data_IF_737117665812
#
_entry.id   IF_737117665812
#
_cell.length_a   1.000
_cell.length_b   1.000
_cell.length_c   1.000
_cell.angle_alpha   90.00
_cell.angle_beta   90.00
_cell.angle_gamma   90.00
#
_symmetry.space_group_name_H-M   'P 1'
#
loop_
_entity.id
_entity.type
_entity.pdbx_description
1 polymer ?
2 branched ?
3 non-polymer ?
4 water ?
#
# COMPACT_ATOMS: atom_id res chain seq x y z
N UNK A 2 15.31 -16.38 4.93
CA UNK A 2 14.14 -16.55 5.85
C UNK A 2 12.81 -16.25 5.15
N UNK A 3 11.70 -16.73 5.72
CA UNK A 3 10.37 -16.45 5.16
C UNK A 3 10.00 -14.97 5.21
N UNK A 4 9.08 -14.56 4.34
CA UNK A 4 8.68 -13.16 4.21
C UNK A 4 7.95 -12.62 5.45
N UNK A 5 7.03 -13.42 5.99
CA UNK A 5 6.20 -13.04 7.14
C UNK A 5 5.44 -11.73 6.92
N UNK A 6 4.81 -11.61 5.75
CA UNK A 6 4.04 -10.43 5.42
C UNK A 6 2.78 -10.34 6.27
N UNK A 7 2.41 -9.11 6.63
CA UNK A 7 1.22 -8.85 7.41
C UNK A 7 0.35 -7.80 6.75
N UNK A 8 -0.80 -7.52 7.35
CA UNK A 8 -1.76 -6.60 6.74
C UNK A 8 -1.33 -5.14 6.86
N UNK A 9 -1.85 -4.33 5.93
CA UNK A 9 -1.81 -2.88 6.02
C UNK A 9 -3.28 -2.46 6.08
N UNK A 10 -3.74 -2.12 7.28
CA UNK A 10 -5.16 -1.97 7.57
C UNK A 10 -5.52 -0.51 7.78
N UNK A 11 -6.49 -0.02 7.00
CA UNK A 11 -6.89 1.37 7.06
C UNK A 11 -7.71 1.67 8.30
N UNK A 12 -7.37 2.75 8.99
CA UNK A 12 -8.04 3.13 10.23
C UNK A 12 -9.48 3.58 9.96
N UNK A 13 -9.66 4.43 8.96
CA UNK A 13 -10.97 4.97 8.63
C UNK A 13 -11.96 3.94 8.13
N UNK A 14 -11.47 2.99 7.34
CA UNK A 14 -12.32 2.00 6.66
C UNK A 14 -12.45 0.69 7.42
N UNK A 15 -11.43 0.35 8.21
CA UNK A 15 -11.31 -0.97 8.80
C UNK A 15 -11.06 -2.07 7.78
N UNK A 16 -10.61 -1.69 6.58
CA UNK A 16 -10.34 -2.62 5.49
C UNK A 16 -8.85 -2.65 5.16
N UNK A 17 -8.44 -3.69 4.44
CA UNK A 17 -7.03 -3.97 4.20
C UNK A 17 -6.57 -3.66 2.78
N UNK A 18 -5.29 -3.29 2.67
CA UNK A 18 -4.63 -3.09 1.39
C UNK A 18 -4.60 -4.43 0.65
N UNK A 19 -5.14 -4.44 -0.56
CA UNK A 19 -5.54 -5.67 -1.24
C UNK A 19 -5.26 -5.57 -2.74
N UNK A 20 -4.60 -6.59 -3.30
CA UNK A 20 -4.39 -6.64 -4.74
C UNK A 20 -5.63 -7.29 -5.37
N UNK A 21 -6.40 -6.53 -6.15
CA UNK A 21 -7.67 -7.03 -6.70
C UNK A 21 -7.61 -8.39 -7.39
N UNK A 22 -8.53 -9.27 -7.00
CA UNK A 22 -8.71 -10.60 -7.58
C UNK A 22 -7.50 -11.53 -7.39
N UNK A 23 -6.67 -11.20 -6.40
CA UNK A 23 -5.41 -11.89 -6.15
C UNK A 23 -4.52 -11.96 -7.40
N UNK A 24 -4.62 -10.93 -8.25
CA UNK A 24 -3.78 -10.80 -9.43
C UNK A 24 -2.33 -10.56 -8.99
N UNK A 25 -1.38 -11.07 -9.77
CA UNK A 25 0.03 -10.77 -9.55
C UNK A 25 0.60 -9.90 -10.68
N UNK A 26 -0.28 -9.40 -11.55
CA UNK A 26 0.16 -8.70 -12.76
C UNK A 26 0.76 -7.33 -12.45
N UNK A 27 1.88 -7.03 -13.11
CA UNK A 27 2.46 -5.69 -13.11
C UNK A 27 1.40 -4.64 -13.45
N UNK A 28 1.45 -3.52 -12.75
CA UNK A 28 0.58 -2.39 -13.03
C UNK A 28 -0.81 -2.48 -12.43
N UNK A 29 -1.07 -3.48 -11.60
CA UNK A 29 -2.39 -3.62 -10.97
C UNK A 29 -2.53 -2.63 -9.82
N UNK A 30 -3.50 -1.73 -9.93
CA UNK A 30 -3.76 -0.75 -8.88
C UNK A 30 -4.39 -1.42 -7.66
N UNK A 31 -3.97 -0.98 -6.48
CA UNK A 31 -4.45 -1.53 -5.22
C UNK A 31 -5.80 -0.97 -4.81
N UNK A 32 -6.46 -1.69 -3.91
CA UNK A 32 -7.76 -1.32 -3.38
C UNK A 32 -7.87 -1.64 -1.89
N UNK A 33 -8.93 -1.13 -1.26
CA UNK A 33 -9.37 -1.61 0.04
C UNK A 33 -10.25 -2.83 -0.15
N UNK A 34 -10.10 -3.81 0.74
CA UNK A 34 -10.99 -4.96 0.77
C UNK A 34 -11.10 -5.54 2.17
N UNK A 35 -12.22 -6.19 2.45
CA UNK A 35 -12.42 -6.88 3.72
C UNK A 35 -11.19 -7.71 4.06
N UNK A 36 -10.71 -7.55 5.29
CA UNK A 36 -9.49 -8.20 5.74
C UNK A 36 -9.68 -9.71 5.86
N UNK A 37 -8.74 -10.45 5.29
CA UNK A 37 -8.72 -11.91 5.37
C UNK A 37 -7.25 -12.37 5.43
N UNK A 38 -6.99 -13.68 5.41
CA UNK A 38 -5.62 -14.19 5.62
C UNK A 38 -4.84 -14.46 4.33
N UNK A 39 -5.41 -14.03 3.20
CA UNK A 39 -4.91 -14.35 1.88
C UNK A 39 -3.61 -13.64 1.55
N UNK A 40 -2.85 -14.22 0.63
CA UNK A 40 -1.51 -13.72 0.32
C UNK A 40 -1.53 -12.38 -0.40
N UNK A 41 -2.64 -12.06 -1.07
CA UNK A 41 -2.81 -10.75 -1.71
C UNK A 41 -3.08 -9.59 -0.74
N UNK A 42 -3.10 -9.88 0.56
CA UNK A 42 -3.17 -8.85 1.60
C UNK A 42 -1.97 -8.91 2.56
N UNK A 43 -0.97 -9.72 2.23
CA UNK A 43 0.23 -9.87 3.05
C UNK A 43 1.36 -9.01 2.50
N UNK A 44 1.78 -8.03 3.30
CA UNK A 44 2.81 -7.07 2.90
C UNK A 44 4.00 -7.19 3.83
N UNK A 45 5.15 -7.56 3.27
CA UNK A 45 6.35 -7.85 4.05
C UNK A 45 7.33 -6.69 3.94
N UNK A 46 7.60 -6.03 5.06
CA UNK A 46 8.60 -4.97 5.09
C UNK A 46 9.99 -5.57 4.93
N UNK A 47 10.85 -4.86 4.20
CA UNK A 47 12.26 -5.25 4.08
C UNK A 47 13.13 -4.09 4.55
N UNK A 48 14.41 -4.39 4.77
CA UNK A 48 15.38 -3.38 5.20
C UNK A 48 15.66 -2.35 4.10
N UNK A 49 15.39 -2.71 2.84
CA UNK A 49 15.48 -1.78 1.72
C UNK A 49 14.31 -0.78 1.66
N UNK A 50 13.34 -0.94 2.56
CA UNK A 50 12.19 -0.05 2.62
C UNK A 50 10.99 -0.50 1.80
N UNK A 51 11.04 -1.71 1.26
CA UNK A 51 9.96 -2.21 0.42
C UNK A 51 8.79 -2.71 1.26
N UNK A 52 7.62 -2.81 0.63
CA UNK A 52 6.51 -3.60 1.13
C UNK A 52 6.19 -4.64 0.06
N UNK A 53 6.63 -5.87 0.31
CA UNK A 53 6.59 -6.93 -0.69
C UNK A 53 5.34 -7.79 -0.58
N UNK A 54 4.87 -8.25 -1.73
CA UNK A 54 3.75 -9.18 -1.82
C UNK A 54 4.13 -10.25 -2.85
N UNK A 55 3.67 -11.48 -2.65
CA UNK A 55 3.96 -12.60 -3.56
C UNK A 55 5.46 -12.91 -3.70
N UNK A 56 6.24 -12.60 -2.67
CA UNK A 56 7.67 -12.88 -2.67
C UNK A 56 8.52 -11.79 -3.30
N UNK A 57 8.31 -11.54 -4.60
CA UNK A 57 9.17 -10.65 -5.38
C UNK A 57 8.42 -9.50 -6.06
N UNK A 58 7.18 -9.25 -5.66
CA UNK A 58 6.45 -8.06 -6.12
C UNK A 58 6.50 -7.00 -5.03
N UNK A 59 6.40 -5.74 -5.45
CA UNK A 59 6.58 -4.59 -4.56
C UNK A 59 5.45 -3.59 -4.70
N UNK A 60 5.02 -3.05 -3.57
CA UNK A 60 4.16 -1.87 -3.56
C UNK A 60 4.90 -0.77 -4.31
N UNK A 61 4.21 -0.13 -5.25
CA UNK A 61 4.87 0.66 -6.28
C UNK A 61 4.11 1.95 -6.57
N UNK A 62 4.80 3.08 -6.52
CA UNK A 62 4.22 4.36 -6.89
C UNK A 62 4.45 4.62 -8.38
N UNK A 63 3.36 4.74 -9.13
CA UNK A 63 3.43 4.98 -10.58
C UNK A 63 3.92 6.39 -10.92
N UNK A 64 3.83 7.30 -9.96
CA UNK A 64 4.25 8.68 -10.15
C UNK A 64 4.63 9.34 -8.84
N UNK A 65 4.75 10.66 -8.86
CA UNK A 65 5.18 11.44 -7.70
C UNK A 65 4.19 12.53 -7.28
N UNK A 66 3.01 12.55 -7.89
CA UNK A 66 2.04 13.62 -7.65
C UNK A 66 0.75 13.13 -7.01
N UNK A 67 -0.06 14.08 -6.55
CA UNK A 67 -1.42 13.80 -6.11
C UNK A 67 -2.17 13.01 -7.16
N UNK A 68 -2.79 11.92 -6.74
CA UNK A 68 -3.59 11.09 -7.62
C UNK A 68 -2.84 10.03 -8.39
N UNK A 69 -1.51 9.99 -8.27
CA UNK A 69 -0.73 8.94 -8.91
C UNK A 69 -1.12 7.59 -8.33
N UNK A 70 -1.22 6.59 -9.20
CA UNK A 70 -1.69 5.28 -8.80
C UNK A 70 -0.67 4.55 -7.93
N UNK A 71 -1.19 3.83 -6.95
CA UNK A 71 -0.39 2.91 -6.16
C UNK A 71 -0.74 1.51 -6.66
N UNK A 72 0.28 0.76 -7.03
CA UNK A 72 0.14 -0.49 -7.76
C UNK A 72 1.16 -1.52 -7.27
N UNK A 73 1.23 -2.66 -7.95
CA UNK A 73 2.36 -3.58 -7.78
C UNK A 73 3.19 -3.67 -9.06
N UNK A 74 4.49 -3.87 -8.86
CA UNK A 74 5.42 -4.20 -9.93
C UNK A 74 6.51 -5.07 -9.33
N UNK A 75 7.17 -5.87 -10.16
CA UNK A 75 8.30 -6.64 -9.69
C UNK A 75 9.31 -5.72 -9.00
N UNK A 76 9.87 -6.19 -7.88
CA UNK A 76 10.85 -5.43 -7.12
C UNK A 76 12.14 -5.27 -7.91
N UNK A 77 12.66 -4.05 -7.97
CA UNK A 77 13.91 -3.78 -8.69
C UNK A 77 14.84 -2.76 -8.02
N UNK A 78 14.43 -2.19 -6.88
CA UNK A 78 15.26 -1.27 -6.12
C UNK A 78 14.96 0.21 -6.30
N UNK A 79 13.89 0.53 -7.03
CA UNK A 79 13.51 1.91 -7.26
C UNK A 79 13.10 2.61 -5.97
N UNK A 80 13.36 3.90 -5.87
CA UNK A 80 12.96 4.69 -4.70
C UNK A 80 11.44 4.83 -4.59
N UNK A 81 10.76 4.68 -5.72
CA UNK A 81 9.29 4.65 -5.77
C UNK A 81 8.71 3.32 -5.28
N UNK A 82 9.57 2.38 -4.90
CA UNK A 82 9.16 1.14 -4.26
C UNK A 82 9.56 1.11 -2.78
N UNK A 83 9.95 2.27 -2.25
CA UNK A 83 10.34 2.39 -0.85
C UNK A 83 9.29 3.19 -0.08
N UNK A 84 9.04 2.77 1.16
CA UNK A 84 7.93 3.25 1.97
C UNK A 84 8.32 3.31 3.44
N UNK A 85 7.75 4.27 4.16
CA UNK A 85 7.98 4.40 5.59
C UNK A 85 6.68 4.55 6.34
N UNK A 86 6.50 3.71 7.36
CA UNK A 86 5.39 3.84 8.28
C UNK A 86 5.81 4.80 9.39
N UNK A 87 5.03 5.86 9.58
CA UNK A 87 5.33 6.87 10.59
C UNK A 87 4.46 6.70 11.83
N UNK A 88 4.85 7.38 12.90
CA UNK A 88 4.17 7.29 14.20
C UNK A 88 2.74 7.83 14.17
N UNK A 89 2.42 8.67 13.19
CA UNK A 89 1.06 9.17 13.01
C UNK A 89 0.18 8.24 12.15
N UNK A 90 0.70 7.05 11.84
CA UNK A 90 -0.04 6.06 11.07
C UNK A 90 0.07 6.19 9.56
N UNK A 91 0.76 7.23 9.09
CA UNK A 91 0.90 7.44 7.65
C UNK A 91 1.89 6.44 7.05
N UNK A 92 1.63 6.03 5.82
CA UNK A 92 2.58 5.25 5.03
C UNK A 92 3.01 6.15 3.88
N UNK A 93 4.26 6.61 3.94
CA UNK A 93 4.75 7.65 3.06
C UNK A 93 5.73 7.07 2.04
N UNK A 94 5.52 7.38 0.77
CA UNK A 94 6.46 7.00 -0.28
C UNK A 94 7.75 7.76 -0.09
N UNK A 95 8.87 7.04 -0.08
CA UNK A 95 10.17 7.64 0.18
C UNK A 95 10.55 8.64 -0.92
N UNK A 96 10.34 8.28 -2.18
CA UNK A 96 10.67 9.18 -3.29
C UNK A 96 9.83 10.46 -3.28
N UNK A 97 8.52 10.31 -3.15
CA UNK A 97 7.57 11.41 -3.37
C UNK A 97 7.27 12.24 -2.13
N UNK A 98 7.40 11.63 -0.95
CA UNK A 98 6.95 12.25 0.28
C UNK A 98 5.43 12.31 0.43
N UNK A 99 4.71 11.62 -0.45
CA UNK A 99 3.25 11.59 -0.41
C UNK A 99 2.74 10.36 0.33
N UNK A 100 1.50 10.45 0.81
CA UNK A 100 0.89 9.42 1.64
C UNK A 100 0.02 8.44 0.86
N UNK A 101 0.04 7.17 1.29
CA UNK A 101 -0.95 6.20 0.86
C UNK A 101 -2.33 6.71 1.26
N UNK A 102 -3.26 6.69 0.31
CA UNK A 102 -4.50 7.43 0.43
C UNK A 102 -5.65 6.66 -0.23
N UNK A 103 -6.72 6.42 0.52
CA UNK A 103 -7.92 5.80 -0.04
C UNK A 103 -8.71 6.88 -0.76
N UNK A 104 -8.82 6.73 -2.08
CA UNK A 104 -9.34 7.76 -2.98
C UNK A 104 -10.72 8.26 -2.58
N UNK A 105 -10.88 9.58 -2.55
CA UNK A 105 -12.16 10.20 -2.26
C UNK A 105 -12.65 10.05 -0.84
N UNK A 106 -11.75 9.69 0.07
CA UNK A 106 -12.10 9.31 1.45
C UNK A 106 -13.05 8.10 1.49
N UNK A 107 -12.94 7.24 0.49
CA UNK A 107 -13.75 6.04 0.41
C UNK A 107 -13.37 5.03 1.48
N UNK A 108 -14.36 4.27 1.94
CA UNK A 108 -14.16 3.20 2.92
C UNK A 108 -14.61 1.82 2.43
N UNK A 109 -15.38 1.78 1.34
CA UNK A 109 -16.01 0.55 0.88
C UNK A 109 -15.03 -0.39 0.18
N UNK A 110 -15.40 -1.67 0.12
CA UNK A 110 -14.74 -2.63 -0.76
C UNK A 110 -14.57 -2.04 -2.16
N UNK A 111 -13.36 -2.12 -2.69
CA UNK A 111 -13.07 -1.67 -4.04
C UNK A 111 -12.55 -0.25 -4.16
N UNK A 112 -12.52 0.49 -3.04
CA UNK A 112 -11.96 1.84 -3.02
C UNK A 112 -10.51 1.77 -3.47
N UNK A 113 -10.14 2.57 -4.48
CA UNK A 113 -8.79 2.52 -5.02
C UNK A 113 -7.80 3.27 -4.13
N UNK A 114 -6.52 2.92 -4.27
CA UNK A 114 -5.44 3.50 -3.49
C UNK A 114 -4.53 4.33 -4.39
N UNK A 115 -4.17 5.52 -3.90
CA UNK A 115 -3.36 6.48 -4.63
C UNK A 115 -2.34 7.12 -3.69
N UNK A 116 -1.44 7.92 -4.26
CA UNK A 116 -0.63 8.84 -3.49
C UNK A 116 -1.38 10.15 -3.34
N UNK A 117 -1.24 10.79 -2.19
CA UNK A 117 -1.85 12.09 -1.96
C UNK A 117 -1.11 12.86 -0.88
N UNK A 118 -1.14 14.19 -1.00
CA UNK A 118 -0.53 15.06 -0.01
C UNK A 118 -1.00 14.67 1.39
N UNK A 119 -0.05 14.53 2.30
CA UNK A 119 -0.34 14.05 3.65
C UNK A 119 -1.19 15.04 4.45
N UNK A 120 -2.31 14.54 4.95
CA UNK A 120 -3.25 15.31 5.77
C UNK A 120 -3.52 14.63 7.12
N UNK A 121 -3.11 13.37 7.24
CA UNK A 121 -3.39 12.55 8.42
C UNK A 121 -4.88 12.29 8.64
N UNK A 122 -5.68 12.40 7.58
CA UNK A 122 -7.07 11.98 7.63
C UNK A 122 -7.14 10.47 7.82
N UNK A 123 -8.31 9.96 8.18
CA UNK A 123 -8.46 8.54 8.51
C UNK A 123 -8.27 7.62 7.30
N UNK A 124 -8.42 8.17 6.10
CA UNK A 124 -8.11 7.45 4.86
C UNK A 124 -6.61 7.44 4.51
N UNK A 125 -5.79 8.00 5.40
CA UNK A 125 -4.33 8.01 5.26
C UNK A 125 -3.62 7.41 6.48
N UNK A 126 -4.38 6.85 7.42
CA UNK A 126 -3.78 6.22 8.60
C UNK A 126 -3.95 4.72 8.51
N UNK A 127 -2.92 4.00 8.95
CA UNK A 127 -2.82 2.56 8.75
C UNK A 127 -2.18 1.89 9.97
N UNK A 128 -2.54 0.64 10.20
CA UNK A 128 -1.85 -0.20 11.18
C UNK A 128 -1.38 -1.48 10.48
N UNK A 129 -0.48 -2.20 11.12
CA UNK A 129 0.12 -3.39 10.52
C UNK A 129 -0.39 -4.69 11.13
N UNK A 130 -1.32 -4.58 12.08
CA UNK A 130 -1.98 -5.74 12.66
C UNK A 130 -1.35 -5.76 13.71
X LIG B 1 -12.64 -14.62 -8.12
X LIG B 1 -11.72 -13.53 -7.56
X LIG B 1 -11.36 -13.79 -6.11
X LIG B 1 -10.82 -15.23 -5.95
X LIG B 1 -10.55 -15.62 -4.51
X LIG B 1 -12.03 -16.00 -7.87
X LIG B 1 -12.91 -16.98 -8.29
X LIG B 1 -12.82 -14.41 -9.51
X LIG B 1 -12.35 -12.26 -7.67
X LIG B 1 -10.36 -12.82 -5.70
X LIG B 1 -11.78 -16.18 -6.47
X LIG B 1 -11.66 -15.32 -3.68
X LIG B 2 -10.79 -11.84 -4.79
X LIG B 2 -9.73 -11.66 -3.70
X LIG B 2 -10.11 -10.53 -2.73
X LIG B 2 -10.41 -9.24 -3.51
X LIG B 2 -11.55 -9.61 -4.48
X LIG B 2 -12.10 -8.49 -5.30
X LIG B 2 -9.61 -12.87 -2.98
X LIG B 2 -9.03 -10.32 -1.82
X LIG B 2 -9.25 -8.84 -4.23
X LIG B 2 -11.09 -10.60 -5.40
X LIG B 2 -11.09 -8.03 -6.18
X LIG C 1 -14.64 15.37 -2.21
X LIG C 1 -13.46 14.43 -1.96
X LIG C 1 -12.90 14.60 -0.53
X LIG C 1 -14.03 14.57 0.50
X LIG C 1 -13.55 14.88 1.90
X LIG C 1 -15.67 15.27 -1.08
X LIG C 1 -16.68 16.21 -1.26
X LIG C 1 -15.25 15.04 -3.46
X LIG C 1 -12.44 14.73 -2.90
X LIG C 1 -11.99 13.52 -0.22
X LIG C 1 -15.03 15.55 0.17
X LIG C 1 -14.56 14.63 2.85
X LIG C 2 -10.67 13.71 -0.60
X LIG C 2 -9.77 13.02 0.44
X LIG C 2 -8.30 13.04 0.00
X LIG C 2 -8.17 12.44 -1.41
X LIG C 2 -9.08 13.23 -2.35
X LIG C 2 -9.08 12.70 -3.77
X LIG C 2 -9.89 13.71 1.68
X LIG C 2 -7.51 12.31 0.93
X LIG C 2 -8.57 11.07 -1.40
X LIG C 2 -10.44 13.15 -1.89
X LIG C 2 -7.78 12.76 -4.33
X LIG D 1 -4.79 6.95 15.68
X LIG D 1 -5.08 6.38 14.42
X LIG D 1 -3.72 8.04 15.57
X LIG D 1 -4.14 9.04 14.68
X LIG D 1 -2.38 7.47 15.11
X LIG D 1 -1.83 6.63 16.10
#
# INVERSE_FOLDING_TARGET
EPPADGGQIKGVGSGRCLDVPDASTSDGTQLQLWDCHSGTNQQWAATDAGELRVYGDKCLDAAGTSNGSKVQIYSCWGGDNQKWRLNSDGSVVGVQSGLCLDAVGNGTANGTLIQLYTCSNGSNQRWTRT
BGC C2 C3 C4 C5 C6 C1 O1 O2 O3 O4 O5 O6
GAL C1 C2 C3 C4 C5 C6 O2 O3 O4 O5 O6
BGC C2 C3 C4 C5 C6 C1 O1 O2 O3 O4 O5 O6
GAL C1 C2 C3 C4 C5 C6 O2 O3 O4 O5 O6
GOL C1 O1 C2 O2 C3 O3
#
